data_IF_247433230699
#
_entry.id   IF_247433230699
#
_cell.length_a   1.000
_cell.length_b   1.000
_cell.length_c   1.000
_cell.angle_alpha   90.00
_cell.angle_beta   90.00
_cell.angle_gamma   90.00
#
_symmetry.space_group_name_H-M   'P 1'
#
loop_
_entity.id
_entity.type
_entity.pdbx_description
1 polymer ?
#
# COMPACT_ATOMS: atom_id res chain seq x y z
N UNK A 1 21.30 -33.99 55.40
CA UNK A 1 22.39 -34.41 54.46
C UNK A 1 21.71 -35.36 53.22
N UNK A 2 21.49 -34.41 52.06
CA UNK A 2 21.56 -35.07 50.53
C UNK A 2 22.49 -34.58 49.86
N UNK A 3 22.90 -35.37 49.09
CA UNK A 3 24.27 -35.03 48.00
C UNK A 3 23.89 -34.37 46.69
N UNK A 4 23.99 -33.70 46.62
CA UNK A 4 23.87 -32.92 44.61
C UNK A 4 24.65 -33.81 43.64
N UNK A 5 24.28 -34.24 42.71
CA UNK A 5 25.16 -34.86 41.62
C UNK A 5 25.67 -34.00 40.76
N UNK A 6 27.24 -33.61 40.32
CA UNK A 6 28.24 -32.58 39.75
C UNK A 6 27.47 -33.09 38.07
N UNK A 7 26.86 -32.36 37.04
CA UNK A 7 26.93 -32.58 35.79
C UNK A 7 28.26 -32.38 35.35
N UNK A 8 29.46 -33.18 35.03
CA UNK A 8 30.64 -32.94 34.45
C UNK A 8 29.56 -33.40 32.50
N UNK A 9 29.79 -31.92 31.99
CA UNK A 9 29.38 -32.36 30.36
C UNK A 9 31.33 -31.70 29.67
N UNK A 10 32.16 -32.34 29.53
CA UNK A 10 32.44 -32.37 28.65
C UNK A 10 32.63 -31.80 27.18
N UNK A 11 32.19 -30.73 26.62
CA UNK A 11 31.50 -30.42 25.40
C UNK A 11 33.18 -30.97 23.95
N UNK A 12 32.51 -32.12 22.81
CA UNK A 12 33.31 -32.21 22.07
C UNK A 12 33.86 -30.73 21.65
N UNK A 13 35.43 -30.67 21.14
CA UNK A 13 35.51 -29.54 20.43
C UNK A 13 35.57 -29.75 18.83
N UNK A 14 34.64 -29.88 18.13
CA UNK A 14 34.70 -29.70 16.81
C UNK A 14 35.53 -28.02 16.05
N UNK A 15 36.33 -28.99 15.19
CA UNK A 15 37.77 -28.14 14.32
C UNK A 15 36.84 -26.65 13.86
N UNK A 16 37.50 -25.43 13.42
CA UNK A 16 36.95 -24.30 13.70
C UNK A 16 36.55 -24.11 12.26
N UNK A 17 37.24 -25.05 11.45
CA UNK A 17 36.31 -25.08 10.01
C UNK A 17 35.55 -25.48 9.19
N UNK A 18 34.68 -26.42 10.57
CA UNK A 18 33.39 -27.01 10.22
C UNK A 18 32.26 -26.01 10.75
N UNK A 19 33.29 -25.15 11.87
CA UNK A 19 31.78 -23.59 12.39
C UNK A 19 31.46 -22.93 11.56
N UNK A 20 32.64 -22.37 10.50
CA UNK A 20 33.27 -21.41 9.69
C UNK A 20 32.22 -21.54 8.16
N UNK A 21 31.97 -22.67 7.99
CA UNK A 21 31.33 -23.31 6.79
C UNK A 21 30.39 -23.63 7.12
N UNK A 22 29.41 -23.80 8.38
CA UNK A 22 28.33 -23.83 8.81
C UNK A 22 27.52 -22.30 8.80
N UNK A 23 28.74 -22.00 9.44
CA UNK A 23 27.91 -20.18 9.37
C UNK A 23 28.15 -19.66 7.92
N UNK A 24 28.83 -19.83 6.90
CA UNK A 24 28.97 -19.32 5.22
C UNK A 24 27.34 -19.46 4.93
N UNK A 25 27.18 -21.28 5.47
CA UNK A 25 26.03 -21.35 4.67
C UNK A 25 24.55 -20.88 5.58
N UNK A 26 24.84 -20.65 6.77
CA UNK A 26 23.91 -20.12 7.35
C UNK A 26 23.26 -18.50 7.04
N UNK A 27 24.90 -17.81 6.39
CA UNK A 27 24.48 -16.18 6.06
C UNK A 27 23.74 -16.58 4.88
N UNK A 28 24.13 -17.20 3.51
CA UNK A 28 23.26 -17.56 2.32
C UNK A 28 21.89 -18.28 2.77
N UNK A 29 21.58 -18.73 3.69
CA UNK A 29 20.26 -18.50 3.61
C UNK A 29 19.77 -17.70 4.29
N UNK A 30 20.17 -16.63 4.78
CA UNK A 30 19.34 -15.05 5.29
C UNK A 30 19.34 -14.19 4.11
N UNK A 31 19.58 -14.63 2.75
CA UNK A 31 19.58 -13.26 1.42
C UNK A 31 18.66 -14.64 0.30
N UNK A 32 17.52 -15.03 1.16
CA UNK A 32 16.26 -14.87 0.64
C UNK A 32 15.69 -14.21 0.47
N UNK A 33 15.49 -13.06 -0.71
CA UNK A 33 13.84 -12.03 -0.50
C UNK A 33 12.48 -12.86 -0.04
N UNK A 34 12.85 -12.41 0.93
CA UNK A 34 11.09 -13.03 1.26
C UNK A 34 9.84 -12.65 0.31
N UNK A 35 9.49 -13.60 -0.16
CA UNK A 35 8.32 -13.98 -1.31
C UNK A 35 7.61 -13.46 -0.49
N UNK A 36 6.93 -12.53 -0.81
CA UNK A 36 5.67 -12.42 -0.08
C UNK A 36 4.40 -13.63 -0.54
N UNK A 37 4.45 -14.62 0.43
CA UNK A 37 3.55 -15.74 -0.07
C UNK A 37 2.17 -15.13 0.04
N UNK A 38 1.28 -14.69 -0.77
CA UNK A 38 0.30 -14.63 -1.01
C UNK A 38 -0.81 -16.15 -0.28
N UNK A 39 -0.13 -16.79 -0.30
CA UNK A 39 -0.96 -18.28 -0.02
C UNK A 39 -1.19 -18.97 0.95
N UNK A 40 -0.65 -18.09 2.22
CA UNK A 40 -0.84 -18.10 3.51
C UNK A 40 -2.25 -18.14 3.96
N UNK A 41 -3.20 -17.14 3.30
CA UNK A 41 -4.93 -17.15 2.50
C UNK A 41 -5.52 -18.02 1.96
N UNK A 42 -4.58 -18.55 1.12
CA UNK A 42 -5.77 -20.02 0.40
C UNK A 42 -6.48 -20.58 1.25
N UNK A 43 -4.95 -21.25 1.98
CA UNK A 43 -5.51 -22.58 2.94
C UNK A 43 -6.49 -22.43 3.97
N UNK A 44 -6.97 -20.93 4.29
CA UNK A 44 -7.72 -20.82 5.30
C UNK A 44 -9.39 -21.13 4.18
N UNK A 45 -9.40 -21.07 3.35
CA UNK A 45 -10.78 -21.00 2.19
C UNK A 45 -11.42 -22.13 2.20
N UNK A 46 -10.54 -23.06 2.44
CA UNK A 46 -10.91 -24.75 1.47
C UNK A 46 -10.82 -24.89 0.29
N UNK A 47 -10.35 -26.24 0.26
CA UNK A 47 -9.91 -26.57 -1.35
C UNK A 47 -11.25 -26.55 -2.52
N UNK A 48 -12.42 -26.03 -1.84
CA UNK A 48 -13.21 -25.66 -3.07
C UNK A 48 -13.19 -23.95 -3.31
N UNK A 49 -12.41 -23.01 -2.76
CA UNK A 49 -12.01 -22.11 -3.45
C UNK A 49 -11.00 -22.10 -4.38
N UNK A 50 -10.97 -22.07 -5.52
CA UNK A 50 -10.02 -21.41 -6.12
C UNK A 50 -9.49 -20.36 -6.37
N UNK A 51 -8.31 -19.41 -6.09
CA UNK A 51 -7.85 -18.33 -6.29
C UNK A 51 -8.03 -18.14 -8.14
N UNK A 52 -8.46 -16.84 -8.17
CA UNK A 52 -8.95 -16.32 -9.43
C UNK A 52 -7.24 -16.08 -10.02
N UNK A 53 -7.14 -16.09 -11.26
CA UNK A 53 -5.79 -15.38 -11.50
C UNK A 53 -5.99 -13.96 -11.68
N UNK A 54 -4.80 -13.23 -11.37
CA UNK A 54 -4.41 -11.68 -11.05
C UNK A 54 -5.09 -10.71 -12.03
N UNK A 55 -4.97 -11.15 -13.41
CA UNK A 55 -5.40 -10.71 -14.32
C UNK A 55 -6.68 -10.79 -14.90
N UNK A 56 -7.83 -11.55 -14.12
CA UNK A 56 -9.04 -11.46 -14.31
C UNK A 56 -9.40 -11.24 -13.51
N UNK A 57 -9.21 -10.84 -12.08
CA UNK A 57 -9.90 -9.71 -11.43
C UNK A 57 -9.55 -8.18 -11.80
N UNK A 58 -7.92 -8.36 -12.39
CA UNK A 58 -7.82 -6.96 -12.78
C UNK A 58 -8.81 -6.04 -13.59
N UNK A 59 -9.39 -7.12 -14.75
CA UNK A 59 -10.16 -7.28 -15.92
C UNK A 59 -11.33 -7.15 -15.01
N UNK A 60 -11.98 -7.72 -14.12
CA UNK A 60 -13.33 -7.66 -13.62
C UNK A 60 -13.27 -5.77 -12.35
N UNK A 61 -12.46 -5.82 -12.16
CA UNK A 61 -12.21 -4.07 -11.50
C UNK A 61 -11.90 -3.31 -12.11
N UNK A 62 -11.93 -3.37 -14.01
CA UNK A 62 -12.05 -2.67 -15.05
C UNK A 62 -11.10 -2.14 -15.69
N UNK A 63 -9.29 -2.82 -15.06
CA UNK A 63 -8.08 -2.35 -15.21
C UNK A 63 -7.57 -0.56 -14.84
N UNK A 64 -6.62 -0.83 -14.87
CA UNK A 64 -6.04 0.77 -15.29
C UNK A 64 -5.38 1.29 -16.35
N UNK A 65 -6.07 0.48 -17.54
CA UNK A 65 -5.88 0.84 -18.87
C UNK A 65 -6.47 2.19 -18.86
N UNK A 66 -5.07 3.38 -18.56
CA UNK A 66 -5.73 5.08 -19.22
C UNK A 66 -4.91 4.66 -20.65
N UNK A 67 -5.85 5.03 -21.42
CA UNK A 67 -5.73 4.83 -23.17
C UNK A 67 -4.39 6.18 -22.93
N UNK A 68 -3.15 5.68 -23.78
CA UNK A 68 -1.74 6.38 -23.91
C UNK A 68 -2.08 8.16 -24.33
N UNK A 69 -2.08 8.41 -23.44
CA UNK A 69 -2.28 10.12 -23.13
C UNK A 69 -2.82 10.54 -22.11
N UNK A 70 -3.70 9.74 -21.20
CA UNK A 70 -4.50 10.30 -19.77
C UNK A 70 -4.00 10.53 -19.16
N UNK A 71 -3.52 11.19 -18.21
CA UNK A 71 -2.59 11.41 -17.11
C UNK A 71 -3.75 11.62 -16.26
N UNK A 72 -3.92 11.07 -14.95
CA UNK A 72 -4.69 10.54 -13.59
C UNK A 72 -4.00 10.82 -12.24
N UNK A 73 -4.48 12.22 -11.89
CA UNK A 73 -3.29 12.04 -10.86
C UNK A 73 -4.62 12.24 -9.77
N UNK A 74 -3.71 11.87 -7.98
CA UNK A 74 -4.68 11.97 -6.73
C UNK A 74 -3.88 12.71 -6.00
N UNK A 75 -4.56 13.67 -5.19
CA UNK A 75 -4.21 14.00 -3.32
C UNK A 75 -5.36 13.53 -2.65
N UNK A 76 -4.59 13.16 -2.01
CA UNK A 76 -5.30 12.00 -0.74
C UNK A 76 -4.94 13.43 1.17
N UNK A 77 -5.81 13.61 1.29
CA UNK A 77 -5.49 14.45 2.75
C UNK A 77 -6.74 13.86 3.84
N UNK A 78 -5.95 13.46 4.74
CA UNK A 78 -6.88 13.18 5.97
C UNK A 78 -6.76 14.01 7.03
N UNK A 79 -7.54 14.74 7.63
CA UNK A 79 -6.79 15.97 9.20
C UNK A 79 -8.26 15.76 9.96
N UNK A 80 -7.63 15.02 11.01
CA UNK A 80 -8.46 15.64 11.96
C UNK A 80 -8.32 16.95 13.22
N UNK A 81 -9.77 17.63 13.16
CA UNK A 81 -9.54 18.81 13.96
C UNK A 81 -10.28 18.64 15.07
N UNK A 82 -9.97 19.40 16.11
CA UNK A 82 -10.24 19.47 17.55
C UNK A 82 -10.55 21.11 18.06
N UNK A 83 -11.31 21.51 18.45
CA UNK A 83 -11.88 22.84 18.68
C UNK A 83 -10.85 24.01 17.46
N UNK A 84 -11.03 23.56 16.16
CA UNK A 84 -10.31 24.46 15.40
C UNK A 84 -9.03 23.88 14.95
N UNK A 85 -8.56 23.34 15.69
CA UNK A 85 -7.03 22.89 15.49
C UNK A 85 -6.36 21.77 15.02
N UNK A 86 -5.37 21.65 14.28
CA UNK A 86 -5.21 20.00 13.69
C UNK A 86 -4.34 19.69 14.43
N UNK A 87 -4.90 18.59 14.97
CA UNK A 87 -4.60 17.37 15.48
C UNK A 87 -4.27 16.44 14.82
N UNK A 88 -4.10 15.82 14.18
CA UNK A 88 -3.75 14.97 13.30
C UNK A 88 -4.12 15.09 11.80
N UNK A 89 -2.79 14.55 11.09
CA UNK A 89 -2.96 14.58 9.66
C UNK A 89 -2.13 13.40 8.96
N UNK A 90 -2.61 13.35 7.57
CA UNK A 90 -1.39 12.52 6.49
C UNK A 90 -2.14 12.92 5.74
N UNK A 91 -1.25 12.90 4.40
CA UNK A 91 -1.27 13.47 2.89
C UNK A 91 -0.72 12.98 2.18
N UNK A 92 -1.32 12.47 0.90
CA UNK A 92 -0.73 11.65 -0.12
C UNK A 92 -0.81 12.87 -1.43
N UNK A 93 0.39 12.47 -2.30
CA UNK A 93 -0.04 12.97 -3.72
C UNK A 93 0.73 11.68 -5.04
N UNK A 94 0.17 12.00 -5.60
CA UNK A 94 -0.04 10.94 -6.89
C UNK A 94 0.05 11.27 -7.97
N UNK A 95 0.88 12.03 -8.68
CA UNK A 95 1.10 13.06 -10.21
C UNK A 95 0.52 12.45 -10.89
N UNK A 96 1.07 10.95 -11.15
CA UNK A 96 0.77 10.24 -12.53
C UNK A 96 0.37 8.76 -11.72
N UNK A 97 -0.67 8.43 -11.73
CA UNK A 97 -1.13 6.80 -11.24
C UNK A 97 -0.51 5.90 -12.14
N UNK A 98 -0.53 6.17 -13.18
CA UNK A 98 0.34 5.21 -14.42
C UNK A 98 1.73 4.97 -14.21
N UNK A 99 2.50 5.65 -13.58
CA UNK A 99 3.88 5.83 -13.13
C UNK A 99 4.35 6.28 -11.54
N UNK A 100 3.57 5.30 -10.88
CA UNK A 100 3.29 5.57 -9.32
C UNK A 100 5.02 5.33 -8.81
N UNK A 101 5.58 5.33 -8.21
CA UNK A 101 6.72 5.03 -7.47
C UNK A 101 6.38 3.90 -6.17
N UNK A 102 7.20 3.29 -6.21
CA UNK A 102 7.18 2.49 -4.70
C UNK A 102 7.35 3.08 -3.57
N UNK A 103 7.58 4.51 -3.15
CA UNK A 103 7.61 5.47 -2.07
C UNK A 103 6.19 5.68 -1.94
N UNK A 104 5.59 6.33 -3.54
CA UNK A 104 4.72 6.78 -3.99
C UNK A 104 3.03 5.55 -3.44
N UNK A 105 3.85 4.53 -3.64
CA UNK A 105 3.21 3.06 -3.40
C UNK A 105 2.68 2.91 -1.79
N UNK A 106 3.82 3.27 -0.97
CA UNK A 106 4.31 3.17 0.53
C UNK A 106 3.63 4.19 0.85
N UNK A 107 4.07 5.09 0.74
CA UNK A 107 2.87 6.33 1.05
C UNK A 107 1.56 6.22 1.08
N UNK A 108 0.83 5.73 0.22
CA UNK A 108 -0.46 5.62 -0.18
C UNK A 108 -1.46 4.21 0.76
N UNK A 109 -0.54 3.27 0.97
CA UNK A 109 -0.67 2.26 1.90
C UNK A 109 -0.98 3.14 3.28
N UNK A 110 0.16 3.86 3.30
CA UNK A 110 0.08 4.69 5.22
C UNK A 110 -1.05 5.89 5.40
N UNK A 111 -2.03 5.46 4.44
CA UNK A 111 -2.89 6.28 4.77
C UNK A 111 -3.78 5.82 4.95
N UNK A 112 -3.98 4.36 4.39
CA UNK A 112 -5.07 3.10 5.55
C UNK A 112 -4.40 3.39 7.18
N UNK A 113 -3.42 3.14 7.65
CA UNK A 113 -2.71 3.18 8.84
C UNK A 113 -3.57 4.20 10.19
N UNK A 114 -3.80 3.45 10.99
CA UNK A 114 -4.28 3.67 12.08
C UNK A 114 -4.01 5.30 12.33
N UNK A 115 -5.09 6.78 12.63
CA UNK A 115 -4.91 7.53 13.22
C UNK A 115 -5.90 7.65 15.09
N UNK A 116 -4.78 7.74 15.73
CA UNK A 116 -5.22 7.82 16.85
C UNK A 116 -5.56 8.97 17.71
N UNK A 117 -6.78 10.01 17.98
CA UNK A 117 -7.05 10.75 18.90
C UNK A 117 -7.92 10.34 19.90
N UNK A 118 -6.84 10.97 21.21
CA UNK A 118 -7.41 10.65 22.55
C UNK A 118 -7.39 11.99 23.36
N UNK A 119 -8.38 12.74 23.50
CA UNK A 119 -8.97 13.98 24.18
C UNK A 119 -10.01 13.84 25.67
N UNK A 120 -8.93 14.32 26.62
CA UNK A 120 -9.26 13.82 27.73
C UNK A 120 -8.54 13.02 28.36
N UNK A 121 -8.72 12.74 29.80
CA UNK A 121 -7.90 11.13 30.90
C UNK A 121 -8.55 10.09 30.43
N UNK A 122 -7.96 9.32 30.60
CA UNK A 122 -8.38 8.02 31.02
C UNK A 122 -9.11 7.30 29.92
N UNK A 123 -8.62 7.64 28.46
CA UNK A 123 -8.66 7.23 27.04
C UNK A 123 -7.82 6.02 26.82
N UNK A 124 -8.24 4.80 26.12
CA UNK A 124 -7.94 3.45 26.12
C UNK A 124 -7.73 2.79 24.97
N UNK A 125 -7.09 3.57 23.62
CA UNK A 125 -7.11 2.59 22.71
C UNK A 125 -6.30 1.59 22.36
N UNK A 126 -6.66 0.27 21.69
CA UNK A 126 -5.63 -0.95 21.53
C UNK A 126 -6.11 -0.72 20.32
N UNK A 127 -4.79 -0.87 19.68
CA UNK A 127 -4.24 -0.51 18.06
C UNK A 127 -4.80 -1.70 17.21
N UNK A 128 -4.62 -2.66 18.08
CA UNK A 128 -4.55 -4.32 17.19
C UNK A 128 -5.35 -4.53 16.25
N UNK A 129 -5.22 -4.76 14.76
CA UNK A 129 -5.95 -4.73 13.25
C UNK A 129 -6.65 -3.44 12.83
N UNK A 130 -6.67 -2.72 13.80
CA UNK A 130 -7.35 -1.00 13.68
C UNK A 130 -6.55 -0.64 12.40
N UNK A 131 -7.16 -0.13 11.05
CA UNK A 131 -6.99 0.69 10.10
C UNK A 131 -7.67 1.57 10.09
N UNK A 132 -8.14 2.98 10.27
CA UNK A 132 -8.82 4.06 9.82
C UNK A 132 -8.44 5.32 11.31
N UNK A 133 -9.76 5.84 11.37
CA UNK A 133 -9.31 7.27 12.10
C UNK A 133 -10.37 7.03 13.11
N UNK A 134 -9.52 6.86 15.42
CA UNK A 134 -10.62 6.19 16.12
C UNK A 134 -10.02 7.63 16.91
N UNK A 135 -11.28 8.16 17.38
CA UNK A 135 -11.17 9.44 18.54
C UNK A 135 -11.93 8.99 19.37
N UNK A 136 -11.21 8.78 20.98
CA UNK A 136 -11.89 9.24 22.18
C UNK A 136 -11.57 10.00 22.65
N UNK A 137 -12.61 10.66 23.29
CA UNK A 137 -12.79 11.67 24.16
C UNK A 137 -13.73 11.61 25.05
N UNK A 138 -13.22 12.11 26.15
CA UNK A 138 -14.17 12.09 27.69
C UNK A 138 -14.14 13.82 28.16
N UNK A 139 -14.00 14.52 27.61
CA UNK A 139 -14.16 16.04 27.62
C UNK A 139 -15.48 16.72 27.18
N UNK A 140 -16.12 16.75 27.71
CA UNK A 140 -17.26 17.99 27.15
C UNK A 140 -17.43 19.00 26.20
N UNK A 141 -18.10 19.13 25.44
CA UNK A 141 -18.32 20.28 24.73
C UNK A 141 -16.76 20.61 23.86
N UNK A 142 -16.61 19.36 23.14
CA UNK A 142 -15.57 19.40 22.29
C UNK A 142 -16.02 19.58 20.94
N UNK A 143 -15.74 20.53 19.81
CA UNK A 143 -15.81 20.53 18.60
C UNK A 143 -14.68 19.82 17.84
N UNK A 144 -15.26 18.20 16.96
CA UNK A 144 -14.44 17.68 16.36
C UNK A 144 -14.49 17.11 14.98
N UNK A 145 -13.67 17.70 14.13
CA UNK A 145 -13.66 17.24 12.71
C UNK A 145 -13.24 16.57 12.19
N UNK A 146 -13.09 14.91 11.48
CA UNK A 146 -12.96 14.56 11.01
C UNK A 146 -13.11 14.78 9.46
N UNK A 147 -12.03 15.45 8.59
CA UNK A 147 -11.99 15.51 6.95
C UNK A 147 -11.16 14.25 6.19
N UNK A 148 -11.66 13.78 5.12
CA UNK A 148 -10.96 13.33 4.46
C UNK A 148 -11.11 13.98 2.87
N UNK A 149 -10.82 14.30 2.18
CA UNK A 149 -10.20 15.48 0.81
C UNK A 149 -9.39 14.36 -0.17
N UNK A 150 -10.21 14.21 -1.19
CA UNK A 150 -9.83 13.09 -2.09
C UNK A 150 -10.11 14.38 -3.36
N UNK A 151 -8.72 14.62 -4.34
CA UNK A 151 -8.37 15.01 -5.00
C UNK A 151 -8.07 14.40 -6.60
N UNK A 152 -8.86 14.58 -7.21
CA UNK A 152 -8.65 13.82 -8.56
C UNK A 152 -8.36 14.46 -10.13
N UNK A 153 -7.21 14.29 -10.41
CA UNK A 153 -7.10 15.12 -11.43
C UNK A 153 -6.82 14.35 -12.91
N UNK A 154 -8.07 14.88 -13.96
CA UNK A 154 -7.39 14.30 -14.94
C UNK A 154 -7.17 15.26 -16.63
N UNK A 155 -6.21 14.69 -17.30
CA UNK A 155 -6.24 15.35 -18.37
C UNK A 155 -6.91 15.11 -19.67
N UNK A 156 -8.24 15.99 -19.54
CA UNK A 156 -9.39 15.33 -20.81
C UNK A 156 -8.81 16.41 -22.15
N UNK A 157 -8.75 17.55 -21.64
CA UNK A 157 -8.59 18.38 -22.53
C UNK A 157 -7.44 17.68 -24.13
N UNK A 158 -5.68 17.55 -23.31
CA UNK A 158 -5.26 17.02 -24.33
C UNK A 158 -5.77 15.40 -25.18
N UNK A 159 -6.77 15.33 -24.42
CA UNK A 159 -7.16 13.97 -24.90
C UNK A 159 -8.62 14.27 -26.43
N UNK A 160 -9.13 15.40 -26.08
CA UNK A 160 -10.10 15.61 -26.81
C UNK A 160 -9.33 16.53 -27.82
N UNK A 161 -8.29 17.01 -27.70
CA UNK A 161 -7.40 17.49 -28.93
C UNK A 161 -7.01 17.12 -30.27
N UNK A 162 -6.18 15.84 -29.40
CA UNK A 162 -5.44 14.69 -30.24
C UNK A 162 -6.92 13.70 -30.89
N UNK A 163 -8.14 13.38 -30.41
CA UNK A 163 -9.31 13.06 -30.98
C UNK A 163 -9.76 13.96 -32.24
N UNK A 164 -9.76 15.24 -32.14
CA UNK A 164 -10.29 16.24 -33.08
C UNK A 164 -9.15 16.35 -34.14
N UNK A 165 -7.89 16.43 -33.61
CA UNK A 165 -7.02 15.81 -34.58
C UNK A 165 -6.49 15.16 -35.41
N UNK A 166 -6.76 13.76 -34.86
CA UNK A 166 -7.00 12.76 -36.04
C UNK A 166 -8.01 12.77 -36.73
N UNK A 167 -9.22 12.91 -35.95
CA UNK A 167 -10.53 12.84 -37.29
C UNK A 167 -10.33 14.05 -38.55
N UNK A 168 -9.84 15.15 -38.34
CA UNK A 168 -9.05 16.30 -39.12
C UNK A 168 -8.20 15.41 -39.99
N UNK A 169 -7.31 14.97 -39.79
CA UNK A 169 -6.14 14.15 -40.52
C UNK A 169 -6.53 12.75 -41.29
N UNK A 170 -7.62 12.20 -40.63
CA UNK A 170 -8.39 11.21 -41.51
C UNK A 170 -9.33 12.10 -42.73
N UNK A 171 -10.27 13.16 -42.04
CA UNK A 171 -10.78 13.41 -42.89
C UNK A 171 -10.01 14.46 -44.33
N UNK A 172 -8.76 14.89 -44.11
CA UNK A 172 -8.00 15.14 -45.03
C UNK A 172 -7.55 14.37 -45.79
N UNK A 173 -7.17 12.89 -45.42
CA UNK A 173 -6.31 12.14 -46.32
C UNK A 173 -7.66 11.66 -47.17
N UNK A 174 -8.83 11.07 -46.73
CA UNK A 174 -10.27 10.84 -47.55
C UNK A 174 -10.07 12.07 -48.64
N UNK A 175 -10.26 13.10 -48.22
CA UNK A 175 -10.32 14.38 -49.46
C UNK A 175 -9.42 14.12 -50.52
N UNK A 176 -8.08 13.91 -50.00
CA UNK A 176 -6.75 14.09 -51.02
C UNK A 176 -6.65 12.91 -51.55
N UNK A 177 -7.51 12.08 -51.16
CA UNK A 177 -7.59 10.96 -52.19
C UNK A 177 -8.71 10.69 -53.27
N UNK A 178 -9.39 11.70 -53.32
CA UNK A 178 -10.61 12.18 -54.04
C UNK A 178 -10.88 13.17 -55.24
N UNK A 179 -9.64 13.64 -54.85
CA UNK A 179 -9.80 14.53 -55.82
C UNK A 179 -9.14 14.30 -56.97
N UNK A 180 -9.51 14.45 -58.43
CA UNK A 180 -9.35 13.94 -59.88
C UNK A 180 -8.35 15.22 -60.46
#
# INVERSE_FOLDING_TARGET
>A
MNAAPSFDRTIPHLPARVLLAGALLALLALAWPARVHGGEAADALGSEWIALPPQRLDAMRGGYEVPSGLLLSFGIERAVYVNGELVATTRVNIPDVARMSVEQAQALGAIGDAIVVQIGPGNRFDPAGFNGVAIQNTLDGQDIRSLTTLNVGVNTLGVFQDLNGQAALHNALIGATGAP
#
